data_IF_029771431050
#
_entry.id   IF_029771431050
#
_cell.length_a   1.000
_cell.length_b   1.000
_cell.length_c   1.000
_cell.angle_alpha   90.00
_cell.angle_beta   90.00
_cell.angle_gamma   90.00
#
_symmetry.space_group_name_H-M   'P 1'
#
loop_
_entity.id
_entity.type
_entity.pdbx_description
1 polymer ?
#
# COMPACT_ATOMS: atom_id res chain seq x y z
N UNK A 1 -1.22 1.53 10.52
CA UNK A 1 -1.02 0.50 10.14
C UNK A 1 -2.01 -0.52 10.30
N UNK A 2 -3.46 -1.18 9.68
CA UNK A 2 -4.12 -2.10 9.76
C UNK A 2 -4.64 -3.23 8.35
N UNK A 3 -4.24 -4.16 9.02
CA UNK A 3 -4.40 -5.39 8.16
C UNK A 3 -5.80 -5.42 8.17
N UNK A 4 -6.34 -5.65 7.22
CA UNK A 4 -7.86 -5.87 6.43
C UNK A 4 -7.79 -7.21 6.34
N UNK A 5 -6.82 -7.54 5.26
CA UNK A 5 -6.91 -8.93 4.96
C UNK A 5 -6.03 -9.75 4.77
N UNK A 6 -5.19 -10.86 5.09
CA UNK A 6 -4.15 -11.56 4.71
C UNK A 6 -4.83 -13.11 4.40
N UNK A 7 -4.14 -13.53 3.37
CA UNK A 7 -4.18 -15.07 2.79
C UNK A 7 -2.69 -15.10 2.63
N UNK A 8 -2.45 -16.71 2.71
CA UNK A 8 -0.99 -17.52 2.37
C UNK A 8 -1.17 -18.13 0.99
N UNK A 9 -2.41 -18.81 0.62
CA UNK A 9 -2.30 -19.20 -0.38
C UNK A 9 -4.02 -18.66 -1.70
N UNK A 10 -3.89 -18.17 -2.08
CA UNK A 10 -2.63 -17.47 -3.17
C UNK A 10 -2.32 -16.30 -1.89
N UNK A 11 -0.77 -15.92 -1.85
CA UNK A 11 0.02 -15.08 -0.92
C UNK A 11 -1.34 -13.74 -1.37
N UNK A 12 -1.71 -13.21 -0.48
CA UNK A 12 -2.39 -11.92 -0.71
C UNK A 12 -2.76 -11.18 0.38
N UNK A 13 -2.21 -9.74 0.82
CA UNK A 13 -2.90 -9.05 1.95
C UNK A 13 -3.63 -7.78 1.43
N UNK A 14 -4.47 -6.73 2.07
CA UNK A 14 -5.62 -5.79 1.99
C UNK A 14 -4.86 -4.93 3.28
N UNK A 15 -3.94 -4.19 3.14
CA UNK A 15 -3.64 -2.86 4.18
C UNK A 15 -3.94 -1.39 4.03
N UNK A 16 -4.30 -0.93 5.40
CA UNK A 16 -5.52 0.12 5.63
C UNK A 16 -3.86 1.25 6.28
N UNK A 17 -3.39 2.19 5.55
CA UNK A 17 -2.65 3.19 6.45
C UNK A 17 -3.20 4.26 6.71
N UNK A 18 -3.88 4.58 7.79
CA UNK A 18 -4.31 5.50 8.64
C UNK A 18 -3.35 7.05 8.75
N UNK A 19 -3.05 8.11 8.40
CA UNK A 19 -1.88 9.08 8.78
C UNK A 19 -0.66 8.87 7.60
N UNK A 20 -1.19 8.34 6.48
CA UNK A 20 0.33 8.14 5.50
C UNK A 20 1.19 9.49 5.60
N UNK A 21 2.38 9.73 6.48
CA UNK A 21 3.10 10.69 5.95
C UNK A 21 3.40 11.08 4.90
N UNK A 22 3.69 10.21 3.89
CA UNK A 22 3.88 10.96 2.57
C UNK A 22 3.34 11.13 1.78
N UNK A 23 1.66 10.94 2.01
CA UNK A 23 0.24 11.43 1.51
C UNK A 23 -0.10 12.63 2.30
N UNK A 24 0.26 13.31 3.46
CA UNK A 24 -0.32 14.30 4.61
C UNK A 24 0.48 15.34 4.38
N UNK A 25 2.22 14.89 3.89
CA UNK A 25 2.76 15.75 3.08
C UNK A 25 2.75 16.61 1.48
N UNK A 26 1.89 15.51 0.94
CA UNK A 26 1.89 15.84 -0.61
C UNK A 26 1.43 17.55 -0.73
N UNK A 27 2.38 18.29 -1.19
CA UNK A 27 2.10 19.94 -1.18
C UNK A 27 0.65 19.92 -2.17
N UNK A 28 0.44 19.32 -2.73
CA UNK A 28 -0.93 19.76 -3.70
C UNK A 28 -1.54 18.40 -4.03
N UNK A 29 -3.23 18.44 -4.16
CA UNK A 29 -3.74 17.10 -4.26
C UNK A 29 -3.13 16.56 -5.59
N UNK A 30 -3.27 15.42 -5.14
CA UNK A 30 -2.91 14.53 -6.46
C UNK A 30 -3.82 14.01 -7.17
N UNK A 31 -3.69 13.94 -8.43
CA UNK A 31 -4.96 12.86 -9.39
C UNK A 31 -4.19 11.33 -9.49
N UNK A 32 -2.59 11.19 -8.95
CA UNK A 32 -2.26 9.74 -8.65
C UNK A 32 -2.00 9.51 -7.43
N UNK A 33 -1.98 8.39 -7.13
CA UNK A 33 -1.22 8.10 -5.87
C UNK A 33 0.27 8.42 -6.02
N UNK A 34 0.51 9.12 -4.40
CA UNK A 34 1.86 9.53 -4.12
C UNK A 34 2.67 8.91 -3.44
N UNK A 35 2.09 7.70 -2.32
CA UNK A 35 2.87 7.06 -1.72
C UNK A 35 4.18 5.93 -2.10
N UNK A 36 4.93 6.43 -2.75
CA UNK A 36 5.77 5.68 -3.92
C UNK A 36 6.96 5.05 -2.59
N UNK A 37 7.00 5.81 -1.30
CA UNK A 37 8.00 4.90 -0.74
C UNK A 37 7.49 4.09 0.34
N UNK A 38 5.92 4.47 1.12
CA UNK A 38 5.58 3.53 1.48
C UNK A 38 5.09 2.21 0.96
N UNK A 39 4.60 2.64 0.20
CA UNK A 39 4.42 1.28 -1.28
C UNK A 39 5.15 0.85 -1.51
N UNK A 40 6.43 0.75 -1.60
CA UNK A 40 8.02 -0.48 -2.07
C UNK A 40 8.14 -0.90 -0.62
N UNK A 41 8.01 -0.08 0.59
CA UNK A 41 8.50 -0.40 1.60
C UNK A 41 7.78 -1.69 2.38
N UNK A 42 6.35 -1.16 1.55
CA UNK A 42 5.37 -2.20 1.84
C UNK A 42 5.37 -3.60 0.91
N UNK A 43 5.27 -3.14 -0.50
CA UNK A 43 6.13 -4.25 -1.14
C UNK A 43 7.06 -5.62 -0.66
N UNK A 44 8.12 -4.71 -0.68
CA UNK A 44 9.67 -5.27 -0.36
C UNK A 44 9.35 -6.29 0.94
N UNK A 45 8.90 -5.55 2.27
CA UNK A 45 7.68 -6.26 3.74
C UNK A 45 7.38 -7.52 3.12
N UNK A 46 6.21 -7.74 1.97
CA UNK A 46 5.90 -8.68 1.84
C UNK A 46 6.81 -9.88 0.99
N UNK A 47 7.73 -9.05 0.41
CA UNK A 47 8.33 -10.12 -0.50
C UNK A 47 9.34 -10.83 0.49
N UNK A 48 9.83 -10.13 1.32
CA UNK A 48 10.94 -11.08 2.64
C UNK A 48 10.07 -12.05 2.92
N UNK A 49 8.37 -11.79 3.23
CA UNK A 49 7.75 -12.18 3.86
C UNK A 49 7.72 -13.83 3.42
N UNK A 50 6.49 -13.37 1.93
CA UNK A 50 6.30 -14.30 1.03
C UNK A 50 7.44 -15.48 0.49
N UNK A 51 8.56 -14.86 0.35
CA UNK A 51 9.34 -15.70 -0.35
C UNK A 51 9.81 -15.32 -1.60
N UNK A 52 8.79 -14.43 -1.81
CA UNK A 52 8.60 -14.33 -3.67
C UNK A 52 7.85 -12.64 -3.98
N UNK A 53 8.50 -12.77 -5.57
CA UNK A 53 7.93 -10.92 -5.41
C UNK A 53 6.76 -10.54 -5.12
N UNK A 54 6.45 -9.58 -4.38
CA UNK A 54 5.06 -8.94 -4.04
C UNK A 54 5.06 -7.76 -4.67
N UNK A 55 4.03 -7.14 -5.22
CA UNK A 55 4.11 -5.92 -5.51
C UNK A 55 2.67 -5.39 -4.45
N UNK A 56 2.86 -3.87 -3.76
CA UNK A 56 1.97 -3.47 -3.59
C UNK A 56 1.05 -1.87 -4.72
N UNK A 57 -0.34 -2.39 -4.70
CA UNK A 57 -0.96 -1.09 -5.70
C UNK A 57 -2.02 -0.18 -4.12
N UNK A 58 -1.72 1.09 -4.56
CA UNK A 58 -2.20 2.19 -3.55
C UNK A 58 -3.76 2.20 -4.25
N UNK A 59 -5.07 1.41 -3.51
CA UNK A 59 -6.61 1.78 -4.19
C UNK A 59 -7.42 3.06 -3.93
N UNK A 60 -6.45 3.77 -2.49
CA UNK A 60 -7.10 4.89 -1.86
C UNK A 60 -5.64 5.79 -1.63
N UNK A 61 -5.74 6.88 -1.39
CA UNK A 61 -4.62 7.89 -0.95
C UNK A 61 -5.13 9.01 -0.46
N UNK A 62 -4.75 9.33 0.36
CA UNK A 62 -5.06 10.31 1.29
C UNK A 62 -4.36 11.49 0.25
N UNK A 63 -3.26 11.66 -0.79
CA UNK A 63 -3.15 12.84 -1.49
C UNK A 63 -4.01 13.04 -2.59
N UNK A 64 -4.95 11.74 -2.64
CA UNK A 64 -6.08 12.32 -3.93
C UNK A 64 -7.72 12.87 -3.06
N UNK A 65 -7.82 13.01 -1.79
CA UNK A 65 -9.07 13.36 -1.33
C UNK A 65 -9.44 12.57 0.00
N UNK A 66 -9.06 10.92 -0.51
CA UNK A 66 -9.27 9.51 0.32
C UNK A 66 -9.31 9.79 1.79
N UNK A 67 -10.08 9.50 2.89
CA UNK A 67 -9.98 9.68 4.57
C UNK A 67 -8.52 8.68 4.96
N UNK A 68 -8.52 7.76 4.56
CA UNK A 68 -7.01 6.67 4.46
C UNK A 68 -6.39 6.25 3.01
N UNK A 69 -4.94 5.90 3.10
CA UNK A 69 -4.75 5.39 2.06
C UNK A 69 -4.90 3.75 2.14
N UNK A 70 -5.16 2.57 1.23
CA UNK A 70 -5.52 1.04 1.09
C UNK A 70 -4.49 0.79 0.14
N UNK A 71 -3.41 -0.31 0.60
CA UNK A 71 -2.79 -1.08 -0.19
C UNK A 71 -3.00 -2.04 -0.35
N UNK A 72 -3.01 -2.87 -1.61
CA UNK A 72 -3.61 -4.18 -2.48
C UNK A 72 -2.17 -5.01 -2.38
N UNK A 73 -2.34 -6.08 -2.04
CA UNK A 73 -0.33 -6.96 -2.25
C UNK A 73 -1.09 -8.04 -2.88
N UNK A 74 -0.33 -8.34 -3.91
CA UNK A 74 -0.52 -9.49 -4.74
C UNK A 74 1.31 -10.02 -5.40
N UNK A 75 1.07 -11.13 -5.70
CA UNK A 75 2.48 -11.86 -6.04
C UNK A 75 2.48 -11.00 -7.81
N UNK A 76 3.85 -10.68 -7.80
CA UNK A 76 4.25 -10.00 -9.53
C UNK A 76 3.81 -11.42 -10.55
N UNK A 77 3.51 -11.05 -11.04
CA UNK A 77 2.84 -12.14 -12.57
C UNK A 77 3.98 -12.33 -13.19
#
# INVERSE_FOLDING_TARGET
MKVLKISENPPYAYLRVHRCFECECCPKRSDEPYSHLVREMIAGAFTSISGMKMFAKEIKCIAKGDPYCEFEITPKK
#
